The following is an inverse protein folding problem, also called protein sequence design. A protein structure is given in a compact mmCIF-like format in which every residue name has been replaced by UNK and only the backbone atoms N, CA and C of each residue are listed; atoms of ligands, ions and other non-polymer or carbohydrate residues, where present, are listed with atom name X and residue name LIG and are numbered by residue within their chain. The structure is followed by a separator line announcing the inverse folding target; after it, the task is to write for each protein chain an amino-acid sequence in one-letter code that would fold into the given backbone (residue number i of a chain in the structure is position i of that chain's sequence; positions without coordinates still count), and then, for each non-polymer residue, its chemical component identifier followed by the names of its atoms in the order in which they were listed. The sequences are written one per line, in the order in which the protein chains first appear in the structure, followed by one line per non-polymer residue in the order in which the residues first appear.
data_IF_594890552302
#
_entry.id   IF_594890552302
#
_cell.length_a   1.000
_cell.length_b   1.000
_cell.length_c   1.000
_cell.angle_alpha   90.00
_cell.angle_beta   90.00
_cell.angle_gamma   90.00
#
_symmetry.space_group_name_H-M   'P 1'
#
loop_
_entity.id
_entity.type
_entity.pdbx_description
1 polymer ?
#
# COMPACT_ATOMS: atom_id res chain seq x y z
N UNK A 1 55.70 -38.73 -51.14
CA UNK A 1 55.08 -39.12 -50.06
C UNK A 1 56.25 -38.73 -48.97
N UNK A 2 56.50 -37.25 -48.59
CA UNK A 2 55.63 -36.21 -47.86
C UNK A 2 55.03 -36.23 -47.20
N UNK A 3 54.42 -36.03 -46.11
CA UNK A 3 54.88 -34.81 -45.01
C UNK A 3 55.04 -35.16 -44.10
N UNK A 4 55.54 -34.88 -42.65
CA UNK A 4 56.48 -33.90 -42.35
C UNK A 4 55.72 -32.90 -41.28
N UNK A 5 55.85 -32.81 -40.02
CA UNK A 5 54.86 -32.12 -39.26
C UNK A 5 55.49 -30.47 -39.39
N UNK A 6 55.03 -29.86 -38.57
CA UNK A 6 55.43 -28.29 -37.81
C UNK A 6 54.19 -27.60 -37.97
N UNK A 7 53.86 -26.62 -36.49
CA UNK A 7 53.17 -26.02 -35.74
C UNK A 7 52.22 -24.80 -35.70
N UNK A 8 51.12 -24.57 -34.94
CA UNK A 8 50.85 -23.47 -34.04
C UNK A 8 51.41 -22.65 -34.23
N UNK A 9 50.93 -21.14 -35.37
CA UNK A 9 50.88 -19.96 -35.25
C UNK A 9 50.90 -18.90 -36.19
N UNK A 10 49.43 -18.05 -36.00
CA UNK A 10 49.26 -16.96 -36.80
C UNK A 10 47.65 -17.08 -37.19
N UNK A 11 46.92 -16.22 -37.83
CA UNK A 11 45.59 -15.96 -38.06
C UNK A 11 44.69 -16.41 -37.47
N UNK A 12 43.28 -15.79 -36.44
CA UNK A 12 42.86 -14.47 -36.77
C UNK A 12 42.09 -13.93 -35.63
N UNK A 13 42.90 -12.73 -34.81
CA UNK A 13 42.69 -11.25 -35.41
C UNK A 13 41.69 -10.40 -35.62
N UNK A 14 40.48 -11.38 -35.57
CA UNK A 14 38.91 -10.87 -35.92
C UNK A 14 38.00 -11.41 -34.32
N UNK A 15 38.29 -10.19 -33.41
CA UNK A 15 37.47 -10.04 -32.07
C UNK A 15 37.36 -8.39 -31.69
N UNK A 16 36.62 -7.76 -32.32
CA UNK A 16 36.16 -6.15 -32.06
C UNK A 16 36.06 -5.95 -30.96
N UNK A 17 36.76 -4.88 -30.07
CA UNK A 17 36.38 -3.78 -29.59
C UNK A 17 34.61 -3.82 -29.19
N UNK A 18 34.26 -4.34 -28.14
CA UNK A 18 33.07 -4.18 -27.24
C UNK A 18 33.51 -2.97 -26.41
N UNK A 19 32.94 -1.36 -27.36
CA UNK A 19 33.01 -0.23 -27.04
C UNK A 19 31.73 -0.33 -26.00
N UNK A 20 32.12 0.23 -24.77
CA UNK A 20 30.91 0.08 -23.81
C UNK A 20 30.12 1.58 -24.08
N UNK A 21 28.86 0.88 -24.73
CA UNK A 21 28.16 1.88 -24.98
C UNK A 21 27.75 2.71 -23.68
N UNK A 22 28.09 3.95 -23.61
CA UNK A 22 27.39 4.42 -21.98
C UNK A 22 25.73 4.06 -22.33
N UNK A 23 25.14 3.64 -21.59
CA UNK A 23 23.43 3.72 -21.13
C UNK A 23 23.49 4.87 -20.75
N UNK A 24 23.21 5.84 -21.27
CA UNK A 24 23.08 7.19 -21.25
C UNK A 24 21.40 7.26 -20.35
N UNK A 25 21.77 6.85 -19.04
CA UNK A 25 20.42 7.18 -18.33
C UNK A 25 19.54 8.50 -18.81
N UNK A 26 18.59 8.13 -19.78
CA UNK A 26 17.23 9.37 -20.03
C UNK A 26 16.84 10.25 -18.87
N UNK A 27 18.07 11.24 -18.48
CA UNK A 27 17.47 12.12 -17.30
C UNK A 27 16.02 12.17 -18.14
N UNK A 28 15.03 12.07 -17.40
CA UNK A 28 13.27 12.66 -17.67
C UNK A 28 13.57 13.39 -17.41
N UNK A 29 13.40 14.48 -18.52
CA UNK A 29 12.87 15.59 -18.94
C UNK A 29 11.91 16.46 -17.59
N UNK A 30 12.72 17.42 -16.84
CA UNK A 30 11.61 18.02 -15.83
C UNK A 30 10.34 18.66 -16.42
N UNK A 31 9.34 18.02 -16.26
CA UNK A 31 8.01 18.64 -16.35
C UNK A 31 7.54 19.98 -15.82
N UNK A 32 7.98 21.28 -17.46
CA UNK A 32 7.60 22.14 -16.73
C UNK A 32 6.17 22.36 -16.41
N UNK A 33 5.40 23.24 -15.20
CA UNK A 33 3.89 23.35 -14.87
C UNK A 33 3.52 25.11 -14.71
N UNK A 34 2.77 25.25 -15.56
CA UNK A 34 2.39 26.43 -15.85
C UNK A 34 0.56 26.73 -14.87
N UNK A 35 0.63 27.57 -14.49
CA UNK A 35 -0.90 27.55 -13.83
C UNK A 35 -1.66 29.21 -13.74
N UNK A 36 -2.47 29.51 -14.42
CA UNK A 36 -2.96 30.25 -15.04
C UNK A 36 -1.83 31.54 -15.44
N UNK A 37 -1.16 31.07 -16.72
CA UNK A 37 -0.06 31.37 -17.45
C UNK A 37 1.44 31.87 -16.99
N UNK A 38 1.31 31.19 -15.07
CA UNK A 38 2.68 31.68 -14.00
C UNK A 38 2.94 29.97 -14.16
N UNK A 39 4.70 30.15 -14.58
CA UNK A 39 5.04 28.89 -13.99
C UNK A 39 5.71 28.76 -12.73
N UNK A 40 4.79 27.60 -12.39
CA UNK A 40 5.14 27.01 -10.83
C UNK A 40 6.52 26.90 -10.67
N UNK A 41 7.15 27.03 -9.66
CA UNK A 41 8.81 26.64 -9.38
C UNK A 41 8.14 25.67 -8.61
N UNK A 42 9.44 24.48 -8.53
CA UNK A 42 8.67 23.24 -7.86
C UNK A 42 10.48 23.25 -6.93
N UNK A 43 10.62 23.39 -5.71
CA UNK A 43 11.46 22.49 -4.66
C UNK A 43 11.82 20.94 -5.24
N UNK A 44 11.06 20.39 -5.50
CA UNK A 44 11.27 19.05 -6.14
C UNK A 44 10.40 19.09 -7.09
N UNK A 45 11.14 18.92 -8.22
CA UNK A 45 10.63 19.21 -9.76
C UNK A 45 9.49 17.48 -9.80
N UNK A 46 8.45 18.11 -10.62
CA UNK A 46 7.57 16.66 -10.95
C UNK A 46 7.94 15.98 -11.47
N UNK A 47 7.58 14.57 -10.77
CA UNK A 47 7.69 12.88 -11.22
C UNK A 47 6.61 12.57 -12.00
N UNK A 48 7.18 11.48 -12.99
CA UNK A 48 6.30 10.86 -13.31
C UNK A 48 6.03 9.60 -12.72
N UNK A 49 5.26 8.58 -11.96
CA UNK A 49 5.61 7.55 -11.46
C UNK A 49 4.30 6.34 -11.67
N UNK A 50 4.46 5.72 -12.62
CA UNK A 50 3.04 4.78 -13.40
C UNK A 50 2.11 5.36 -14.21
N UNK A 51 2.26 6.29 -14.87
CA UNK A 51 1.94 6.72 -15.35
C UNK A 51 1.02 8.33 -15.19
N UNK A 52 1.53 8.29 -13.83
CA UNK A 52 1.06 9.61 -12.86
C UNK A 52 1.99 10.59 -12.58
N UNK A 53 1.42 12.13 -12.82
CA UNK A 53 2.57 12.87 -12.89
C UNK A 53 1.98 13.66 -11.44
N UNK A 54 2.93 13.41 -10.33
CA UNK A 54 3.31 13.49 -8.66
C UNK A 54 3.51 14.88 -9.09
N UNK A 55 3.35 16.19 -8.35
CA UNK A 55 3.74 17.18 -8.44
C UNK A 55 3.93 17.53 -6.39
N UNK A 56 4.95 18.76 -6.07
CA UNK A 56 4.74 18.99 -4.93
C UNK A 56 3.52 19.87 -4.32
N UNK A 57 3.26 19.30 -3.32
CA UNK A 57 1.48 19.92 -2.95
C UNK A 57 1.49 20.97 -2.34
N UNK A 58 2.55 21.61 -1.55
CA UNK A 58 2.67 23.19 -1.51
C UNK A 58 2.39 24.11 -2.55
N UNK A 59 3.34 23.45 -3.65
CA UNK A 59 3.87 24.47 -4.41
C UNK A 59 2.78 24.63 -5.54
N UNK A 60 1.97 23.40 -5.88
CA UNK A 60 1.02 23.52 -6.34
C UNK A 60 -0.32 23.89 -5.75
N UNK A 61 -0.56 23.73 -4.75
CA UNK A 61 -1.58 24.37 -3.86
C UNK A 61 -1.89 25.60 -3.46
N UNK A 62 -0.80 26.09 -3.50
CA UNK A 62 -0.02 27.60 -3.10
C UNK A 62 -0.63 28.22 -4.68
N UNK A 63 0.08 27.52 -5.64
CA UNK A 63 0.19 28.53 -7.13
C UNK A 63 -1.89 27.91 -7.17
N UNK A 64 -2.49 27.24 -6.78
CA UNK A 64 -4.09 27.69 -7.06
C UNK A 64 -4.87 28.13 -6.10
N UNK A 65 -4.05 29.06 -5.68
CA UNK A 65 -4.76 30.27 -4.67
C UNK A 65 -4.84 29.62 -3.17
N UNK A 66 -4.74 28.50 -2.78
CA UNK A 66 -5.12 28.23 -1.63
C UNK A 66 -3.57 28.00 -0.30
N UNK A 67 -4.12 28.28 0.61
CA UNK A 67 -3.39 28.42 1.83
C UNK A 67 -2.91 26.95 1.72
N UNK A 68 -1.40 26.59 1.90
CA UNK A 68 -0.78 25.25 2.21
C UNK A 68 -1.11 25.06 3.93
N UNK A 69 -1.26 24.18 4.15
CA UNK A 69 -1.14 23.92 6.23
C UNK A 69 -0.62 22.36 5.52
N UNK A 70 0.31 21.89 6.87
CA UNK A 70 1.32 20.92 7.16
C UNK A 70 0.75 20.11 8.03
N UNK A 71 0.61 19.79 8.89
CA UNK A 71 -0.02 18.51 10.19
C UNK A 71 0.59 17.22 10.13
N UNK A 72 2.08 17.39 10.68
CA UNK A 72 2.28 16.21 10.87
C UNK A 72 2.41 15.10 11.73
N UNK A 73 1.72 15.26 12.86
CA UNK A 73 0.87 14.72 13.75
C UNK A 73 0.33 13.61 13.04
N UNK A 74 -0.81 14.23 12.02
CA UNK A 74 -1.61 13.51 11.36
C UNK A 74 -1.16 13.20 9.87
N UNK A 75 0.12 13.53 9.40
CA UNK A 75 0.58 13.33 8.34
C UNK A 75 -0.64 13.77 7.24
N UNK A 76 -0.90 14.77 7.19
CA UNK A 76 -1.99 15.67 6.45
C UNK A 76 -1.73 16.99 5.85
N UNK A 77 -1.82 17.03 4.71
CA UNK A 77 -1.91 18.41 3.77
C UNK A 77 -3.65 18.87 4.11
N UNK A 78 -3.83 20.12 4.10
CA UNK A 78 -4.70 20.58 4.17
C UNK A 78 -4.22 22.24 3.19
N UNK A 79 -5.31 22.31 2.43
CA UNK A 79 -5.14 23.38 1.44
C UNK A 79 -6.31 24.18 1.50
N UNK A 80 -6.35 25.70 2.01
CA UNK A 80 -7.56 26.24 2.31
C UNK A 80 -7.99 27.71 1.72
N UNK A 81 -9.02 27.53 0.99
CA UNK A 81 -9.08 28.99 0.44
C UNK A 81 -9.16 30.06 1.38
N UNK A 82 -9.06 31.62 0.97
CA UNK A 82 -8.84 32.21 2.20
C UNK A 82 -10.34 32.80 2.80
N UNK A 83 -11.79 32.61 2.01
CA UNK A 83 -12.86 32.78 2.65
C UNK A 83 -13.62 31.28 2.80
N UNK A 84 -12.66 30.38 2.85
CA UNK A 84 -12.94 29.04 3.68
C UNK A 84 -13.54 27.81 3.08
N UNK A 85 -14.17 28.51 2.25
CA UNK A 85 -15.47 27.59 1.21
C UNK A 85 -14.87 26.47 0.52
N UNK A 86 -13.62 26.80 0.10
CA UNK A 86 -12.43 25.52 -0.58
C UNK A 86 -12.02 24.87 0.51
N UNK A 87 -11.82 23.65 0.84
CA UNK A 87 -10.89 23.20 1.74
C UNK A 87 -10.52 21.83 0.73
N UNK A 88 -9.12 21.55 0.57
CA UNK A 88 -8.83 20.25 0.20
C UNK A 88 -8.19 19.99 1.45
N UNK A 89 -8.46 18.25 1.97
CA UNK A 89 -7.64 17.25 2.85
C UNK A 89 -7.14 16.45 2.20
N UNK A 90 -5.96 15.85 2.57
CA UNK A 90 -5.02 14.66 2.05
C UNK A 90 -4.32 14.09 3.58
N UNK A 91 -3.92 12.69 3.04
CA UNK A 91 -3.19 12.04 4.56
C UNK A 91 -2.53 11.31 3.77
N UNK A 92 -0.94 11.29 3.86
CA UNK A 92 0.10 10.69 2.94
C UNK A 92 -0.49 9.16 3.33
N UNK A 93 0.66 8.12 2.00
CA UNK A 93 -0.69 7.04 1.97
C UNK A 93 -1.46 6.46 1.76
N UNK A 94 -2.66 7.83 1.89
CA UNK A 94 -4.01 7.26 1.58
C UNK A 94 -4.37 7.21 0.35
N UNK A 95 -5.04 6.65 -0.40
CA UNK A 95 -5.57 6.62 -1.39
C UNK A 95 -6.96 7.68 -1.49
N UNK A 96 -7.09 7.73 -0.26
CA UNK A 96 -8.49 8.63 -0.87
C UNK A 96 -8.21 10.08 -0.18
N UNK A 97 -8.65 11.17 -0.93
CA UNK A 97 -8.46 12.54 -0.42
C UNK A 97 -10.12 13.15 0.21
N UNK A 98 -10.17 14.10 0.37
CA UNK A 98 -11.34 15.28 0.63
C UNK A 98 -11.25 16.35 0.08
N UNK A 99 -12.26 16.96 -0.65
CA UNK A 99 -13.06 18.50 -0.64
C UNK A 99 -14.36 18.92 -0.59
N UNK A 100 -14.43 19.78 0.95
CA UNK A 100 -14.97 19.57 1.72
C UNK A 100 -15.49 19.06 2.27
N UNK A 101 -14.78 18.36 2.82
CA UNK A 101 -15.59 17.08 3.52
C UNK A 101 -15.86 16.07 2.34
N UNK A 102 -16.45 16.02 1.51
CA UNK A 102 -16.70 14.78 0.58
C UNK A 102 -15.27 14.20 -0.31
N UNK A 103 -15.42 12.52 -0.41
CA UNK A 103 -14.48 11.78 -0.75
C UNK A 103 -14.78 11.72 -1.85
N UNK A 104 -12.77 11.60 -2.51
CA UNK A 104 -12.38 11.59 -3.53
C UNK A 104 -11.60 10.62 -3.52
N UNK A 105 -11.74 9.45 -4.73
CA UNK A 105 -10.79 8.32 -4.39
C UNK A 105 -9.88 8.86 -5.31
N UNK A 106 -8.60 8.22 -4.97
CA UNK A 106 -6.72 8.68 -5.88
C UNK A 106 -6.79 7.36 -6.20
N UNK A 107 -6.03 7.30 -8.07
CA UNK A 107 -5.50 6.41 -8.25
C UNK A 107 -4.05 5.68 -8.25
N UNK A 108 -3.66 6.62 -6.91
CA UNK A 108 -2.31 6.77 -6.95
C UNK A 108 -2.00 7.78 -5.42
N UNK A 109 -1.78 7.06 -4.33
CA UNK A 109 -2.06 8.06 -3.10
C UNK A 109 -0.47 9.14 -2.97
N UNK A 110 -1.06 10.12 -2.20
CA UNK A 110 0.13 11.00 -1.83
C UNK A 110 1.34 10.46 -0.80
N UNK A 111 2.50 10.34 -1.58
CA UNK A 111 3.86 10.34 -1.23
C UNK A 111 4.90 11.01 -0.83
N UNK A 112 5.85 10.60 0.03
CA UNK A 112 6.40 11.49 1.03
C UNK A 112 8.22 11.37 0.26
N UNK A 113 8.13 12.18 -1.05
CA UNK A 113 9.71 11.83 -1.41
C UNK A 113 10.63 12.90 -1.00
N UNK A 114 12.24 12.78 -0.72
CA UNK A 114 13.08 13.78 -0.70
C UNK A 114 12.42 15.30 0.17
N UNK A 115 12.32 14.39 1.14
CA UNK A 115 10.97 15.77 2.14
C UNK A 115 10.36 16.33 1.90
N UNK A 116 9.52 16.00 0.60
CA UNK A 116 8.56 16.55 0.03
C UNK A 116 7.12 16.14 -0.16
N UNK A 117 6.14 16.37 0.38
CA UNK A 117 4.83 15.45 -0.45
C UNK A 117 4.54 15.43 -1.18
N UNK A 118 4.69 14.84 -2.04
CA UNK A 118 3.86 14.37 -3.46
C UNK A 118 3.15 13.83 -4.28
N UNK A 119 1.76 14.50 -4.82
CA UNK A 119 0.37 14.49 -4.87
C UNK A 119 0.03 14.21 -6.38
N UNK A 120 -0.88 13.28 -6.66
CA UNK A 120 -0.82 13.30 -7.99
C UNK A 120 -1.61 14.67 -8.31
N UNK A 121 -1.06 15.23 -9.76
CA UNK A 121 -1.45 16.73 -10.25
C UNK A 121 -3.23 16.78 -10.25
N UNK A 122 -3.90 15.48 -11.32
CA UNK A 122 -5.03 15.28 -11.64
C UNK A 122 -6.19 15.79 -10.58
N UNK A 123 -5.65 14.95 -9.40
CA UNK A 123 -6.90 15.58 -8.55
C UNK A 123 -6.88 16.95 -7.86
N UNK A 124 -5.92 17.26 -7.65
CA UNK A 124 -6.10 19.00 -7.83
C UNK A 124 -6.40 19.92 -8.78
N UNK A 125 -6.66 19.77 -10.10
CA UNK A 125 -7.22 20.32 -10.80
C UNK A 125 -8.53 20.19 -11.27
N UNK A 126 -8.64 18.69 -10.75
CA UNK A 126 -10.13 18.19 -11.02
C UNK A 126 -11.25 18.71 -9.82
N UNK A 127 -10.39 18.71 -8.48
CA UNK A 127 -10.86 19.00 -7.56
C UNK A 127 -11.45 20.40 -7.48
N UNK A 128 -10.57 21.27 -8.13
CA UNK A 128 -10.87 22.68 -8.31
C UNK A 128 -11.84 23.38 -9.37
N UNK A 129 -12.12 22.05 -10.58
CA UNK A 129 -12.24 22.79 -11.56
C UNK A 129 -11.37 23.67 -12.52
N UNK A 130 -10.03 23.23 -12.22
CA UNK A 130 -9.22 23.42 -13.89
C UNK A 130 -9.18 22.72 -14.64
N UNK A 131 -8.68 23.32 -15.88
CA UNK A 131 -8.60 22.69 -17.06
C UNK A 131 -6.78 22.42 -16.87
N UNK A 132 -6.70 21.28 -17.39
CA UNK A 132 -5.11 20.48 -17.82
C UNK A 132 -4.88 20.24 -19.05
N UNK A 133 -3.97 20.96 -19.84
CA UNK A 133 -3.76 20.03 -20.67
C UNK A 133 -1.98 20.42 -21.10
N UNK A 134 -1.57 18.78 -21.20
CA UNK A 134 0.20 19.27 -21.66
C UNK A 134 0.17 19.06 -23.05
N UNK A 135 1.07 19.32 -23.49
CA UNK A 135 1.93 19.77 -24.75
C UNK A 135 3.16 19.45 -24.44
N UNK A 136 3.97 18.07 -25.32
CA UNK A 136 5.22 17.75 -24.75
C UNK A 136 5.93 18.04 -23.49
N UNK A 137 6.65 18.24 -22.80
CA UNK A 137 6.98 18.25 -21.26
C UNK A 137 6.36 19.60 -20.63
N UNK A 138 5.55 20.83 -21.06
CA UNK A 138 4.70 21.16 -20.43
C UNK A 138 3.64 21.07 -20.41
N UNK A 139 3.04 21.23 -18.54
CA UNK A 139 1.67 21.13 -18.62
C UNK A 139 1.49 22.66 -18.34
N UNK A 140 -0.23 22.80 -18.93
CA UNK A 140 -1.09 24.31 -18.65
C UNK A 140 -1.82 24.32 -17.58
N UNK A 141 -2.41 24.70 -16.78
CA UNK A 141 -3.14 24.38 -16.07
C UNK A 141 -3.84 25.84 -15.78
N UNK A 142 -5.46 26.09 -16.06
CA UNK A 142 -6.44 26.61 -16.09
C UNK A 142 -7.54 26.84 -15.07
N UNK A 143 -7.71 28.23 -14.16
CA UNK A 143 -8.31 27.60 -13.38
C UNK A 143 -9.86 28.36 -13.80
N UNK A 144 -10.93 27.77 -13.78
CA UNK A 144 -12.25 28.21 -14.63
C UNK A 144 -12.82 29.51 -13.76
N UNK A 145 -13.19 29.37 -12.37
CA UNK A 145 -13.18 30.41 -11.09
C UNK A 145 -12.14 30.27 -9.92
N UNK A 146 -11.51 30.85 -9.35
CA UNK A 146 -10.56 30.90 -8.44
C UNK A 146 -11.55 29.84 -7.61
N UNK A 147 -10.81 28.48 -7.18
CA UNK A 147 -11.20 28.20 -5.98
C UNK A 147 -12.75 27.57 -6.16
N UNK A 148 -13.62 28.14 -7.05
CA UNK A 148 -15.12 27.41 -7.12
C UNK A 148 -15.23 25.99 -8.24
N UNK A 149 -14.74 24.51 -7.52
CA UNK A 149 -14.71 23.99 -8.34
C UNK A 149 -15.69 22.96 -8.44
N UNK A 150 -16.11 21.83 -8.92
CA UNK A 150 -17.45 21.34 -9.15
C UNK A 150 -17.74 20.71 -7.76
N UNK A 151 -17.12 20.96 -6.26
CA UNK A 151 -17.58 20.42 -5.05
C UNK A 151 -17.86 21.74 -4.17
N UNK A 152 -17.91 22.85 -4.79
CA UNK A 152 -18.00 24.16 -3.95
C UNK A 152 -19.40 24.10 -3.00
N UNK A 153 -18.99 24.34 -1.89
CA UNK A 153 -20.66 24.37 -0.85
C UNK A 153 -20.87 25.40 -1.40
N UNK A 154 -20.27 26.57 -1.05
CA UNK A 154 -21.10 27.94 -1.15
C UNK A 154 -21.14 28.37 0.40
N UNK A 155 -20.68 27.76 1.25
CA UNK A 155 -20.81 27.68 2.81
C UNK A 155 -20.17 28.35 3.65
N UNK A 156 -20.20 29.01 4.38
CA UNK A 156 -18.68 29.35 5.25
C UNK A 156 -18.35 28.66 6.23
N UNK A 157 -17.99 27.28 5.42
CA UNK A 157 -17.38 26.56 6.76
C UNK A 157 -15.98 25.94 5.63
N UNK A 158 -14.76 25.49 6.87
CA UNK A 158 -13.71 24.81 6.67
C UNK A 158 -14.17 23.65 6.97
N UNK A 159 -14.07 22.64 5.91
CA UNK A 159 -14.62 21.10 5.95
C UNK A 159 -13.24 20.57 5.35
N UNK A 160 -12.65 19.42 6.75
CA UNK A 160 -12.12 18.55 6.28
C UNK A 160 -12.62 17.15 6.32
N UNK A 161 -12.02 15.92 6.42
CA UNK A 161 -12.70 14.33 6.66
C UNK A 161 -13.06 14.54 7.87
N UNK A 162 -11.81 14.88 8.63
CA UNK A 162 -12.62 14.79 10.62
C UNK A 162 -13.10 15.94 11.37
N UNK A 163 -13.39 17.01 10.58
CA UNK A 163 -14.03 17.89 10.84
C UNK A 163 -14.83 19.21 10.24
N UNK A 164 -15.90 20.03 10.80
CA UNK A 164 -16.14 20.97 9.85
C UNK A 164 -15.91 22.35 11.32
N UNK A 165 -15.39 23.55 10.41
CA UNK A 165 -15.18 24.68 11.57
C UNK A 165 -16.10 26.06 10.90
N UNK A 166 -16.64 26.45 11.92
CA UNK A 166 -17.78 27.51 11.35
C UNK A 166 -16.74 29.38 11.22
N UNK A 167 -16.88 29.26 10.00
CA UNK A 167 -16.17 30.68 9.64
C UNK A 167 -16.95 31.90 9.26
N UNK A 168 -18.04 31.73 9.72
CA UNK A 168 -19.44 32.89 9.55
C UNK A 168 -19.26 33.62 10.93
N UNK A 169 -19.57 34.50 11.23
CA UNK A 169 -19.55 35.84 12.01
C UNK A 169 -21.16 35.58 12.97
N UNK A 170 -22.09 34.24 13.06
CA UNK A 170 -23.04 33.70 13.66
C UNK A 170 -22.73 32.46 13.94
N UNK A 171 -23.85 31.70 14.81
CA UNK A 171 -23.64 30.66 15.42
C UNK A 171 -24.62 29.48 14.36
N UNK A 172 -24.41 28.70 13.47
CA UNK A 172 -24.04 27.99 12.72
C UNK A 172 -24.89 26.63 13.26
N UNK A 173 -25.92 26.13 12.85
CA UNK A 173 -25.74 24.34 12.85
C UNK A 173 -25.66 23.62 11.32
N UNK A 174 -25.07 22.95 11.26
CA UNK A 174 -24.38 22.21 9.89
C UNK A 174 -24.64 20.75 10.13
N UNK A 175 -25.70 20.76 9.32
CA UNK A 175 -26.55 19.88 8.73
C UNK A 175 -25.18 18.70 7.87
N UNK A 176 -25.02 17.51 7.82
CA UNK A 176 -24.49 16.72 7.22
C UNK A 176 -25.27 15.29 7.15
N UNK A 177 -24.92 14.44 5.97
CA UNK A 177 -25.58 13.46 5.92
C UNK A 177 -24.12 12.28 5.59
N UNK A 178 -24.20 11.00 6.28
CA UNK A 178 -23.45 9.70 6.41
C UNK A 178 -24.08 8.68 5.35
N UNK A 179 -23.06 8.20 4.75
CA UNK A 179 -23.21 7.37 3.81
C UNK A 179 -22.61 6.24 4.03
N UNK A 180 -23.26 4.78 4.05
CA UNK A 180 -22.70 3.38 3.85
C UNK A 180 -23.38 2.52 2.61
N UNK A 181 -22.87 1.41 2.93
CA UNK A 181 -23.81 0.33 2.59
C UNK A 181 -23.24 -1.46 2.28
N UNK A 182 -24.45 -2.26 2.21
CA UNK A 182 -23.65 -3.09 2.17
C UNK A 182 -24.08 -4.13 0.77
N UNK A 183 -23.52 -5.37 0.84
CA UNK A 183 -24.60 -6.30 -0.30
C UNK A 183 -25.63 -5.73 -1.07
N UNK A 184 -26.75 -5.49 -0.46
CA UNK A 184 -28.38 -5.19 -0.96
C UNK A 184 -28.73 -3.72 -0.97
N UNK A 185 -28.23 -3.19 0.46
CA UNK A 185 -28.86 -1.78 0.55
C UNK A 185 -27.84 -0.18 0.62
N UNK A 186 -27.94 0.80 0.11
CA UNK A 186 -27.57 1.98 0.98
C UNK A 186 -27.98 2.67 2.28
N UNK A 187 -27.81 3.16 2.73
CA UNK A 187 -27.75 4.03 4.16
C UNK A 187 -27.73 5.35 3.89
N UNK A 188 -28.34 6.25 4.51
CA UNK A 188 -28.48 7.93 4.57
C UNK A 188 -28.31 7.98 5.86
N UNK A 189 -27.81 8.16 6.66
CA UNK A 189 -27.63 9.01 8.31
C UNK A 189 -27.47 10.66 8.20
N UNK A 190 -28.90 11.37 8.87
CA UNK A 190 -28.99 12.47 8.59
C UNK A 190 -28.11 12.77 10.29
N UNK A 191 -26.75 13.61 10.76
CA UNK A 191 -26.69 14.25 11.53
C UNK A 191 -26.55 15.87 11.76
N UNK A 192 -26.58 16.26 12.76
CA UNK A 192 -26.42 18.06 12.73
C UNK A 192 -25.32 18.16 13.62
N UNK A 193 -24.58 19.67 13.86
CA UNK A 193 -23.81 19.60 14.97
C UNK A 193 -23.34 21.43 14.70
N UNK A 194 -23.77 21.87 16.17
CA UNK A 194 -23.86 22.96 16.06
C UNK A 194 -22.61 24.42 16.78
N UNK A 195 -22.32 25.28 16.03
CA UNK A 195 -20.99 25.65 16.34
C UNK A 195 -21.08 27.47 16.08
N UNK A 196 -20.53 27.36 17.46
CA UNK A 196 -20.07 29.15 17.73
C UNK A 196 -19.23 29.71 16.35
N UNK A 197 -19.15 31.00 16.50
CA UNK A 197 -18.37 31.76 15.24
C UNK A 197 -16.96 31.11 15.69
N UNK A 198 -16.20 30.62 14.38
CA UNK A 198 -14.83 30.11 14.94
C UNK A 198 -14.62 28.84 15.23
N UNK A 199 -15.59 28.40 16.11
CA UNK A 199 -15.46 26.80 16.62
C UNK A 199 -15.37 25.84 15.86
N UNK A 200 -14.72 24.70 15.98
CA UNK A 200 -14.81 23.55 15.31
C UNK A 200 -16.02 22.75 15.96
N UNK A 201 -15.97 21.52 14.98
CA UNK A 201 -16.60 20.26 15.66
C UNK A 201 -16.28 18.88 15.04
N UNK A 202 -16.10 18.11 15.42
CA UNK A 202 -16.18 16.62 14.67
C UNK A 202 -16.97 16.46 14.33
N UNK A 203 -17.38 15.13 13.18
CA UNK A 203 -18.18 14.31 12.81
C UNK A 203 -18.61 13.25 13.71
N UNK A 204 -19.58 12.55 13.64
CA UNK A 204 -19.90 11.44 14.23
C UNK A 204 -19.09 9.89 13.74
N UNK A 205 -18.78 9.83 12.37
CA UNK A 205 -17.79 8.74 11.97
C UNK A 205 -16.63 9.68 11.73
N UNK A 206 -15.90 10.43 12.17
CA UNK A 206 -14.93 11.16 12.11
C UNK A 206 -13.36 10.81 11.51
N UNK A 207 -13.07 9.09 11.90
CA UNK A 207 -12.46 8.41 11.91
C UNK A 207 -12.44 7.94 10.55
N UNK A 208 -13.41 7.18 9.81
CA UNK A 208 -13.45 6.15 9.02
C UNK A 208 -13.36 6.58 7.47
N UNK A 209 -12.47 6.40 6.63
CA UNK A 209 -12.63 6.25 5.07
C UNK A 209 -13.25 5.43 4.13
N UNK A 210 -13.89 5.25 3.15
CA UNK A 210 -14.34 5.00 2.18
C UNK A 210 -14.05 3.19 2.30
N UNK A 211 -15.09 2.33 2.80
CA UNK A 211 -14.33 1.00 2.81
C UNK A 211 -14.43 0.26 4.18
N UNK A 212 -14.19 1.31 5.19
CA UNK A 212 -13.93 0.75 6.62
C UNK A 212 -15.25 0.33 6.68
N UNK A 213 -15.50 -0.79 7.70
CA UNK A 213 -16.13 -0.84 8.44
C UNK A 213 -17.31 -0.21 9.61
N UNK A 214 -18.47 0.19 9.48
CA UNK A 214 -19.06 0.82 10.09
C UNK A 214 -19.04 -0.34 11.56
N UNK A 215 -19.02 0.86 13.01
CA UNK A 215 -18.65 0.11 14.30
C UNK A 215 -20.22 -0.06 14.50
N UNK A 216 -20.32 -1.86 14.97
CA UNK A 216 -21.88 -2.19 15.22
C UNK A 216 -23.15 -2.19 14.56
N UNK A 217 -23.13 -2.28 12.50
CA UNK A 217 -23.50 -2.43 12.11
C UNK A 217 -22.53 -3.45 11.30
N UNK A 218 -23.53 -4.71 10.82
CA UNK A 218 -22.83 -6.10 10.56
C UNK A 218 -23.01 -6.01 9.22
N UNK A 219 -21.17 -6.09 8.21
CA UNK A 219 -21.30 -5.53 7.21
C UNK A 219 -21.70 -5.01 6.17
N UNK A 220 -21.48 -3.73 6.71
CA UNK A 220 -22.01 -2.38 6.10
C UNK A 220 -20.24 -1.70 6.59
N UNK A 221 -20.38 -0.81 5.32
CA UNK A 221 -19.11 -0.15 4.93
C UNK A 221 -19.09 1.52 4.47
N UNK A 222 -18.57 2.16 4.94
CA UNK A 222 -18.91 3.55 5.36
C UNK A 222 -18.17 3.62 3.94
N UNK A 223 -19.29 4.91 2.87
CA UNK A 223 -18.82 5.02 1.71
C UNK A 223 -18.51 6.75 1.91
N UNK A 224 -18.17 7.74 2.50
CA UNK A 224 -18.64 9.23 2.62
C UNK A 224 -19.58 9.57 3.63
N UNK A 225 -19.46 11.24 3.41
CA UNK A 225 -20.06 12.06 3.47
C UNK A 225 -20.24 13.32 3.02
N UNK A 226 -21.63 14.30 3.03
CA UNK A 226 -21.41 15.23 2.74
C UNK A 226 -22.45 16.56 3.47
N UNK A 227 -22.13 17.28 3.80
CA UNK A 227 -22.51 18.40 3.80
C UNK A 227 -23.82 18.95 3.00
N UNK A 228 -25.21 18.78 3.83
CA UNK A 228 -26.22 18.83 2.95
C UNK A 228 -26.66 20.45 2.89
N UNK A 229 -26.43 20.92 4.37
CA UNK A 229 -27.02 22.50 4.45
C UNK A 229 -26.36 23.00 5.74
N UNK A 230 -26.90 24.27 6.18
CA UNK A 230 -26.91 24.93 7.62
C UNK A 230 -27.87 25.77 7.36
N UNK A 231 -28.20 26.11 9.08
CA UNK A 231 -29.22 26.73 9.72
C UNK A 231 -28.63 27.43 10.26
N UNK A 232 -29.64 28.52 10.59
CA UNK A 232 -29.38 30.41 11.13
C UNK A 232 -30.47 30.43 11.98
N UNK A 233 -29.93 30.20 13.60
CA UNK A 233 -31.47 30.38 14.75
C UNK A 233 -31.48 29.02 15.57
N UNK A 234 -31.85 29.28 16.63
CA UNK A 234 -32.13 28.33 17.78
C UNK A 234 -32.86 26.85 17.72
N UNK A 235 -33.33 27.09 16.69
CA UNK A 235 -34.29 25.96 15.71
C UNK A 235 -33.72 25.37 14.18
N UNK A 236 -33.15 24.39 14.38
CA UNK A 236 -32.25 23.80 12.97
C UNK A 236 -32.94 23.79 11.64
N UNK A 237 -34.26 23.90 11.81
CA UNK A 237 -35.27 24.43 10.59
C UNK A 237 -35.67 25.85 9.71
N UNK A 238 -34.57 26.71 11.08
CA UNK A 238 -34.93 27.92 10.08
C UNK A 238 -33.57 29.11 9.07
N UNK A 239 -33.65 29.33 8.80
CA UNK A 239 -32.96 30.39 7.69
C UNK A 239 -32.14 28.85 6.85
N UNK A 240 -32.68 28.26 6.16
CA UNK A 240 -31.57 27.11 6.08
C UNK A 240 -31.26 27.29 4.41
N UNK A 241 -29.60 27.35 4.19
CA UNK A 241 -28.84 27.58 2.85
C UNK A 241 -28.40 26.20 2.82
N UNK A 242 -28.77 25.80 1.45
CA UNK A 242 -28.31 24.27 1.19
C UNK A 242 -27.00 24.51 0.36
N UNK A 243 -26.55 23.27 0.86
CA UNK A 243 -24.89 23.20 -0.22
C UNK A 243 -25.22 23.01 -1.49
N UNK A 244 -23.77 23.60 -2.41
CA UNK A 244 -24.22 23.92 -3.64
C UNK A 244 -23.76 22.06 -3.81
N UNK A 245 -22.74 21.14 -3.61
CA UNK A 245 -22.74 20.54 -3.89
C UNK A 245 -22.79 19.31 -3.26
N UNK A 246 -23.73 19.45 -2.56
CA UNK A 246 -24.53 18.05 -1.69
C UNK A 246 -25.55 17.14 -2.72
N UNK A 247 -25.97 17.57 -3.72
CA UNK A 247 -26.75 16.57 -5.15
C UNK A 247 -25.48 15.91 -5.88
N UNK A 248 -24.80 16.93 -5.88
CA UNK A 248 -23.19 16.24 -6.97
C UNK A 248 -22.96 15.00 -6.21
N UNK A 249 -22.34 15.29 -4.52
CA UNK A 249 -21.62 14.54 -4.15
C UNK A 249 -22.63 13.45 -3.81
N UNK A 250 -23.86 12.93 -3.12
CA UNK A 250 -24.57 11.99 -3.25
C UNK A 250 -24.75 11.57 -4.06
N UNK A 251 -25.34 11.88 -5.40
CA UNK A 251 -25.09 11.57 -6.87
C UNK A 251 -23.83 10.70 -7.38
N UNK A 252 -22.75 11.13 -6.49
CA UNK A 252 -21.37 10.46 -7.18
C UNK A 252 -21.22 9.47 -6.28
N UNK A 253 -21.07 9.45 -4.88
CA UNK A 253 -21.50 8.50 -3.63
C UNK A 253 -22.15 7.31 -4.06
N UNK A 254 -23.32 7.28 -4.70
CA UNK A 254 -24.25 6.25 -5.21
C UNK A 254 -24.21 5.81 -6.58
N UNK A 255 -23.20 7.04 -6.83
CA UNK A 255 -23.22 5.98 -8.18
C UNK A 255 -22.26 4.81 -8.65
N UNK A 256 -22.80 4.15 -9.38
CA UNK A 256 -21.88 2.41 -9.85
C UNK A 256 -20.66 2.84 -10.14
N UNK A 257 -20.49 4.10 -10.57
CA UNK A 257 -18.90 4.86 -10.60
C UNK A 257 -17.76 4.18 -9.59
N UNK A 258 -18.27 4.98 -8.48
CA UNK A 258 -17.59 5.62 -7.39
C UNK A 258 -17.41 3.92 -6.82
N UNK A 259 -18.42 2.87 -6.23
CA UNK A 259 -18.40 1.56 -5.79
C UNK A 259 -17.09 0.68 -6.91
N UNK A 260 -17.51 0.81 -8.50
CA UNK A 260 -16.71 0.16 -9.56
C UNK A 260 -15.07 1.06 -9.13
N UNK A 261 -14.80 2.20 -9.21
CA UNK A 261 -14.01 2.94 -8.64
C UNK A 261 -13.20 2.27 -8.01
N UNK A 262 -13.59 2.19 -6.20
CA UNK A 262 -13.28 1.77 -5.25
C UNK A 262 -12.70 0.14 -4.98
N UNK A 263 -13.63 -0.86 -5.80
CA UNK A 263 -13.18 -2.36 -5.96
C UNK A 263 -12.10 -2.01 -6.96
N UNK A 264 -11.77 -1.63 -8.68
CA UNK A 264 -10.51 -1.41 -9.47
C UNK A 264 -9.49 -1.15 -8.29
N UNK A 265 -9.78 0.00 -7.67
CA UNK A 265 -8.24 0.44 -6.83
C UNK A 265 -7.76 -0.81 -5.46
N UNK A 266 -8.71 -1.46 -5.07
CA UNK A 266 -8.59 -2.67 -4.31
C UNK A 266 -8.18 -3.55 -4.56
N UNK A 267 -8.66 -3.96 -5.99
CA UNK A 267 -7.95 -4.87 -6.86
C UNK A 267 -6.85 -4.85 -7.53
N UNK A 268 -6.21 -3.36 -7.60
CA UNK A 268 -4.72 -3.11 -8.17
C UNK A 268 -3.94 -3.10 -6.60
N UNK A 269 -4.40 -2.94 -5.64
CA UNK A 269 -3.23 -2.86 -4.81
C UNK A 269 -2.89 -4.22 -4.18
N UNK A 270 -4.20 -5.18 -4.01
CA UNK A 270 -3.82 -6.48 -3.77
C UNK A 270 -3.34 -7.10 -4.72
N UNK A 271 -2.90 -6.81 -6.06
CA UNK A 271 -2.24 -7.53 -7.31
C UNK A 271 -0.73 -6.84 -6.87
N UNK A 272 -0.44 -5.32 -6.69
CA UNK A 272 0.52 -4.78 -6.80
C UNK A 272 1.42 -5.36 -4.82
N UNK A 273 0.44 -5.87 -4.31
CA UNK A 273 1.01 -6.13 -3.14
C UNK A 273 1.57 -7.75 -3.40
N UNK A 274 0.96 -8.43 -3.91
CA UNK A 274 0.80 -9.90 -4.15
C UNK A 274 2.36 -10.13 -4.82
N UNK A 275 2.45 -9.03 -6.28
CA UNK A 275 3.80 -8.87 -7.06
C UNK A 275 4.98 -8.69 -5.86
N UNK A 276 4.85 -7.42 -5.36
CA UNK A 276 5.78 -7.01 -4.11
C UNK A 276 6.15 -8.56 -3.32
N UNK A 277 5.44 -9.09 -2.64
CA UNK A 277 5.80 -10.22 -1.78
C UNK A 277 6.03 -11.45 -2.70
N UNK A 278 5.39 -12.02 -4.12
CA UNK A 278 6.28 -13.21 -4.81
C UNK A 278 7.91 -12.40 -5.27
N UNK A 279 8.22 -11.15 -5.86
CA UNK A 279 9.32 -11.02 -5.65
C UNK A 279 10.47 -10.83 -4.25
N UNK A 280 9.95 -10.76 -3.30
CA UNK A 280 10.65 -10.72 -2.34
C UNK A 280 10.95 -12.25 -1.82
N UNK A 281 10.01 -12.90 -1.97
CA UNK A 281 10.02 -14.03 -1.77
C UNK A 281 11.18 -15.09 -3.09
N UNK A 282 11.14 -14.71 -4.19
CA UNK A 282 12.00 -15.06 -5.36
C UNK A 282 13.25 -14.85 -4.78
N UNK A 283 13.91 -13.46 -4.67
CA UNK A 283 14.41 -12.87 -3.79
C UNK A 283 15.39 -13.82 -2.38
N UNK A 284 14.86 -14.36 -1.35
CA UNK A 284 14.98 -14.71 -0.47
C UNK A 284 15.22 -16.55 -0.94
N UNK A 285 14.62 -16.81 -2.09
CA UNK A 285 14.73 -18.39 -2.35
C UNK A 285 16.29 -18.08 -2.95
N UNK A 286 16.71 -17.31 -4.06
CA UNK A 286 18.33 -17.31 -4.61
C UNK A 286 19.01 -17.02 -3.46
N UNK A 287 18.98 -16.29 -2.17
CA UNK A 287 19.58 -16.43 -0.99
C UNK A 287 19.87 -17.62 -0.27
N UNK A 288 18.53 -18.69 -0.47
CA UNK A 288 18.63 -19.93 0.12
C UNK A 288 18.94 -20.53 -1.13
N UNK A 289 19.86 -20.42 -1.99
CA UNK A 289 20.46 -20.91 -2.91
C UNK A 289 19.15 -22.64 -3.47
N UNK A 290 18.15 -21.72 -4.05
CA UNK A 290 17.09 -22.33 -4.70
C UNK A 290 16.47 -23.76 -3.53
N UNK A 291 17.14 -23.81 -2.44
CA UNK A 291 16.15 -24.97 -1.43
C UNK A 291 14.89 -24.02 -1.45
N UNK A 292 13.44 -24.64 -1.74
CA UNK A 292 12.43 -24.35 -1.64
C UNK A 292 11.70 -24.00 -0.20
N UNK A 293 12.64 -24.79 1.02
CA UNK A 293 12.45 -24.87 2.53
C UNK A 293 13.70 -23.70 3.14
N UNK A 294 13.36 -22.79 3.72
CA UNK A 294 14.28 -22.13 4.65
C UNK A 294 14.09 -22.70 5.71
N UNK A 295 15.76 -22.93 6.52
CA UNK A 295 15.35 -23.48 8.22
C UNK A 295 15.90 -22.64 9.17
N UNK A 296 14.73 -22.18 9.40
CA UNK A 296 14.75 -20.67 10.41
C UNK A 296 15.28 -20.76 11.73
N UNK A 297 14.43 -21.99 12.17
CA UNK A 297 15.45 -22.10 13.58
C UNK A 297 15.20 -23.95 14.33
N UNK A 298 15.66 -24.11 15.06
CA UNK A 298 15.72 -25.79 15.37
C UNK A 298 16.07 -25.84 17.24
N UNK A 299 15.88 -26.75 17.83
CA UNK A 299 15.54 -26.84 18.84
C UNK A 299 14.95 -28.07 19.25
N UNK A 300 15.45 -28.24 20.56
CA UNK A 300 15.17 -29.75 20.99
C UNK A 300 13.88 -29.87 22.25
N UNK A 301 12.85 -30.36 22.13
CA UNK A 301 11.92 -30.48 23.23
C UNK A 301 11.65 -32.10 23.99
N UNK A 302 11.35 -32.13 25.13
CA UNK A 302 11.15 -33.34 25.63
C UNK A 302 9.61 -34.15 25.69
N UNK A 303 8.95 -35.10 25.11
CA UNK A 303 7.56 -35.59 25.14
C UNK A 303 7.41 -36.21 27.07
N UNK A 304 6.41 -36.56 26.47
CA UNK A 304 5.54 -36.75 28.15
C UNK A 304 6.03 -38.02 28.80
N UNK A 305 6.96 -38.81 27.52
CA UNK A 305 7.44 -39.85 28.21
C UNK A 305 9.26 -39.69 28.33
N UNK A 306 9.59 -38.17 28.63
CA UNK A 306 11.56 -38.01 28.55
C UNK A 306 12.09 -37.89 27.04
N UNK A 307 11.29 -38.17 26.22
CA UNK A 307 12.18 -38.83 24.72
C UNK A 307 12.54 -37.63 24.16
N UNK A 308 13.70 -37.41 23.45
CA UNK A 308 14.16 -36.19 22.90
C UNK A 308 12.95 -36.34 21.72
N UNK A 309 12.90 -34.46 21.37
CA UNK A 309 12.33 -34.06 20.19
C UNK A 309 12.78 -32.95 19.51
N UNK A 310 13.41 -33.36 18.09
CA UNK A 310 13.85 -32.56 16.93
C UNK A 310 12.67 -31.73 16.44
N UNK A 311 13.05 -30.09 16.59
CA UNK A 311 11.68 -29.26 16.42
C UNK A 311 12.47 -28.27 15.53
N UNK A 312 12.03 -28.13 14.16
CA UNK A 312 12.65 -27.37 13.02
C UNK A 312 11.96 -26.97 12.80
N UNK A 313 12.05 -25.44 12.48
CA UNK A 313 10.96 -24.30 12.06
C UNK A 313 11.57 -24.13 11.06
N UNK A 314 10.78 -24.31 9.65
CA UNK A 314 11.09 -23.91 8.17
C UNK A 314 10.15 -23.05 7.96
N UNK A 315 10.34 -22.26 6.65
CA UNK A 315 9.81 -21.21 6.18
C UNK A 315 9.70 -21.70 4.12
N UNK A 316 8.47 -21.66 3.89
CA UNK A 316 8.02 -22.31 2.75
C UNK A 316 8.68 -20.61 1.99
N UNK A 317 9.58 -20.99 0.83
CA UNK A 317 9.78 -19.79 0.25
C UNK A 317 9.30 -19.70 -1.32
N UNK A 318 8.21 -20.56 -1.31
CA UNK A 318 7.62 -20.77 -3.48
C UNK A 318 6.30 -20.18 -2.60
N UNK A 319 5.85 -19.97 -4.49
CA UNK A 319 4.39 -19.39 -4.69
C UNK A 319 3.59 -20.76 -4.45
N UNK A 320 4.26 -22.07 -4.29
CA UNK A 320 3.95 -22.88 -4.39
C UNK A 320 3.14 -23.82 -3.10
N UNK A 321 2.10 -24.08 -2.40
CA UNK A 321 1.70 -24.95 -1.61
C UNK A 321 2.67 -26.03 -1.26
N UNK A 322 3.32 -26.37 0.31
CA UNK A 322 4.09 -27.23 0.05
C UNK A 322 3.05 -28.45 1.16
N UNK A 323 3.39 -29.68 0.95
CA UNK A 323 2.40 -30.92 1.25
C UNK A 323 3.55 -31.74 2.12
N UNK A 324 4.60 -32.33 1.55
CA UNK A 324 5.73 -32.51 2.14
C UNK A 324 7.11 -32.53 2.07
N UNK A 325 8.34 -32.54 2.27
CA UNK A 325 9.40 -32.48 2.50
C UNK A 325 10.59 -34.10 3.29
N UNK A 326 11.39 -34.04 2.73
CA UNK A 326 12.19 -34.81 3.61
C UNK A 326 13.30 -33.91 4.06
N UNK A 327 14.09 -34.34 5.18
CA UNK A 327 15.02 -33.82 5.99
C UNK A 327 16.00 -34.54 6.65
N UNK A 328 17.30 -34.29 6.28
CA UNK A 328 18.71 -34.72 7.07
C UNK A 328 18.78 -34.07 8.07
N UNK A 329 19.28 -33.94 9.31
CA UNK A 329 20.31 -33.59 10.36
C UNK A 329 21.04 -34.35 10.97
N UNK A 330 22.11 -34.12 11.94
CA UNK A 330 22.66 -34.97 12.29
C UNK A 330 22.73 -34.59 14.04
N UNK A 331 22.39 -35.08 15.38
CA UNK A 331 22.14 -35.34 16.61
C UNK A 331 23.52 -35.21 17.61
N UNK A 332 23.38 -34.14 18.16
CA UNK A 332 25.00 -33.90 19.20
C UNK A 332 24.32 -33.87 20.94
N UNK A 333 25.23 -33.98 21.40
CA UNK A 333 25.13 -33.95 23.02
C UNK A 333 25.56 -32.82 23.35
N UNK A 334 25.74 -32.86 25.23
CA UNK A 334 25.92 -31.52 25.21
C UNK A 334 27.12 -30.44 25.46
N UNK A 335 28.37 -31.77 25.08
CA UNK A 335 29.74 -31.72 25.02
C UNK A 335 29.82 -31.33 23.72
N UNK A 336 29.15 -31.81 22.84
CA UNK A 336 29.15 -31.35 20.85
C UNK A 336 29.72 -32.44 20.41
N UNK A 337 30.01 -33.86 21.48
CA UNK A 337 29.64 -35.35 20.54
C UNK A 337 28.70 -35.52 19.77
N UNK A 338 28.81 -36.32 18.55
CA UNK A 338 28.07 -36.98 17.60
C UNK A 338 26.97 -38.36 18.48
N UNK A 339 25.61 -38.18 18.72
CA UNK A 339 25.10 -39.00 19.11
C UNK A 339 24.84 -40.01 17.99
N UNK A 340 25.11 -41.46 18.65
CA UNK A 340 25.06 -42.48 17.46
C UNK A 340 24.25 -43.26 17.73
N UNK A 341 23.01 -43.99 16.52
CA UNK A 341 22.04 -44.78 16.48
C UNK A 341 22.99 -45.68 16.49
N UNK A 342 22.60 -46.74 17.91
CA UNK A 342 22.93 -48.14 17.80
C UNK A 342 22.95 -48.83 16.68
N UNK A 343 21.50 -48.59 15.71
CA UNK A 343 20.69 -49.83 14.75
C UNK A 343 21.47 -49.02 13.88
N UNK A 344 22.04 -47.75 13.85
CA UNK A 344 22.17 -47.63 12.64
C UNK A 344 23.54 -47.60 12.36
N UNK A 345 24.33 -46.95 13.79
CA UNK A 345 25.73 -46.69 13.51
C UNK A 345 26.27 -45.06 13.01
N UNK A 346 24.89 -44.65 13.17
CA UNK A 346 25.15 -42.97 12.56
C UNK A 346 24.31 -42.06 13.58
N UNK A 347 24.91 -40.54 13.44
CA UNK A 347 24.24 -39.95 13.78
C UNK A 347 23.46 -39.05 13.28
N UNK A 348 23.51 -39.29 11.83
CA UNK A 348 22.62 -38.64 10.90
C UNK A 348 20.83 -39.36 11.12
N UNK A 349 20.07 -38.47 11.19
CA UNK A 349 18.83 -38.43 11.46
C UNK A 349 17.88 -38.75 9.98
N UNK A 350 17.51 -39.02 9.53
CA UNK A 350 16.09 -38.70 8.57
C UNK A 350 14.64 -39.03 8.72
N UNK A 351 14.31 -37.39 8.50
CA UNK A 351 13.16 -36.94 9.09
C UNK A 351 12.05 -37.15 7.70
N UNK A 352 10.94 -37.52 7.79
CA UNK A 352 10.10 -37.64 6.70
C UNK A 352 8.78 -36.94 7.58
N UNK A 353 8.17 -35.86 6.74
CA UNK A 353 6.51 -35.61 6.56
C UNK A 353 5.80 -36.11 5.55
N UNK A 354 4.85 -36.27 6.54
CA UNK A 354 3.44 -36.44 5.83
C UNK A 354 2.33 -35.37 5.92
N UNK A 355 1.67 -35.26 4.95
CA UNK A 355 -0.22 -34.75 5.02
C UNK A 355 0.47 -33.53 6.06
N UNK A 356 0.34 -32.39 5.85
CA UNK A 356 0.30 -31.51 6.21
C UNK A 356 -0.35 -29.59 4.42
N UNK A 357 -0.21 -28.74 4.74
CA UNK A 357 -0.55 -27.41 4.38
C UNK A 357 0.36 -26.64 4.77
N UNK A 358 1.65 -26.43 3.77
CA UNK A 358 2.24 -24.66 4.18
C UNK A 358 2.06 -24.02 3.10
N UNK A 359 1.43 -22.99 2.99
CA UNK A 359 0.98 -22.07 1.65
C UNK A 359 2.11 -21.24 2.04
N UNK A 360 2.33 -20.16 0.69
CA UNK A 360 3.51 -19.51 0.29
C UNK A 360 4.13 -18.42 1.41
N UNK A 361 5.03 -18.19 1.65
CA UNK A 361 5.78 -17.98 2.47
C UNK A 361 5.66 -17.94 4.27
N UNK A 362 4.43 -19.00 4.40
CA UNK A 362 4.34 -19.01 5.55
C UNK A 362 5.42 -19.71 6.73
N UNK A 363 5.39 -20.36 7.73
CA UNK A 363 6.20 -21.03 8.32
C UNK A 363 5.75 -22.11 9.02
N UNK A 364 6.04 -23.12 9.10
CA UNK A 364 5.71 -23.94 10.51
C UNK A 364 6.68 -24.95 11.24
N UNK A 365 6.57 -25.29 12.45
CA UNK A 365 7.38 -26.23 12.86
C UNK A 365 6.95 -27.92 12.80
N UNK A 366 8.12 -28.84 12.45
CA UNK A 366 8.21 -29.74 12.23
C UNK A 366 8.70 -30.51 13.17
N UNK A 367 8.28 -31.56 13.87
CA UNK A 367 8.90 -32.09 15.32
C UNK A 367 8.96 -33.79 14.91
N UNK A 368 10.19 -34.61 15.27
CA UNK A 368 10.63 -35.34 15.11
C UNK A 368 10.89 -36.59 16.40
N UNK A 369 10.41 -37.37 16.90
CA UNK A 369 11.16 -37.95 17.95
C UNK A 369 12.37 -38.55 17.62
N UNK A 370 13.14 -38.83 18.68
CA UNK A 370 14.93 -38.95 18.54
C UNK A 370 14.84 -40.21 19.08
N UNK A 371 14.00 -41.34 18.75
CA UNK A 371 14.33 -42.37 19.72
C UNK A 371 15.91 -43.22 19.63
N UNK A 372 16.05 -43.88 20.38
CA UNK A 372 17.65 -44.32 20.11
C UNK A 372 18.83 -43.30 20.22
N UNK A 373 18.49 -42.18 20.55
CA UNK A 373 19.26 -40.89 20.53
C UNK A 373 19.50 -40.02 21.78
N UNK A 374 18.84 -40.38 22.39
CA UNK A 374 18.38 -40.00 23.83
C UNK A 374 19.19 -38.92 24.76
N UNK A 375 20.29 -38.64 24.52
CA UNK A 375 21.16 -37.70 24.85
C UNK A 375 21.26 -36.38 24.15
N UNK A 376 20.96 -36.24 22.90
CA UNK A 376 20.52 -35.14 21.92
C UNK A 376 19.93 -33.75 22.80
N UNK A 377 21.11 -32.87 22.54
CA UNK A 377 20.67 -31.58 22.94
C UNK A 377 20.69 -30.32 21.37
N UNK A 378 21.84 -30.68 20.89
CA UNK A 378 21.55 -30.09 19.06
C UNK A 378 21.41 -30.34 18.38
N UNK A 379 20.87 -30.07 17.08
CA UNK A 379 20.86 -30.36 15.59
C UNK A 379 21.52 -29.45 15.30
N UNK A 380 22.72 -30.29 14.26
CA UNK A 380 23.70 -29.42 13.02
C UNK A 380 23.30 -30.44 11.93
N UNK A 381 23.60 -29.64 10.70
CA UNK A 381 23.66 -29.70 9.53
C UNK A 381 22.45 -30.17 9.04
N UNK A 382 21.38 -29.78 9.54
CA UNK A 382 20.11 -29.98 8.85
C UNK A 382 19.78 -28.97 7.45
N UNK A 383 19.18 -30.29 6.67
CA UNK A 383 19.79 -30.80 5.03
C UNK A 383 17.87 -31.12 4.73
N UNK A 384 17.18 -29.55 4.27
CA UNK A 384 16.14 -30.21 3.00
C UNK A 384 16.48 -31.39 2.12
N UNK A 385 16.49 -32.38 1.54
CA UNK A 385 16.56 -33.25 0.48
C UNK A 385 15.65 -33.27 -0.17
N UNK A 386 14.18 -33.13 -0.14
CA UNK A 386 13.17 -33.31 -1.00
C UNK A 386 12.13 -32.39 -0.88
N UNK A 387 11.61 -32.21 -1.81
CA UNK A 387 10.22 -31.25 -1.05
C UNK A 387 8.99 -31.68 -2.30
N UNK A 388 7.37 -31.78 -1.94
CA UNK A 388 6.54 -32.23 -2.75
C UNK A 388 5.36 -30.79 -2.62
N UNK A 389 4.49 -30.37 -3.81
CA UNK A 389 3.77 -29.59 -3.72
C UNK A 389 2.32 -30.22 -4.05
N UNK A 390 1.73 -29.64 -3.74
CA UNK A 390 0.01 -29.74 -3.82
C UNK A 390 -0.16 -29.90 -5.00
N UNK A 391 0.35 -29.43 -6.20
CA UNK A 391 0.37 -29.64 -7.52
C UNK A 391 0.75 -30.98 -8.28
N UNK A 392 1.53 -31.60 -7.36
CA UNK A 392 1.87 -32.84 -7.46
C UNK A 392 3.67 -32.99 -7.79
N UNK A 393 4.07 -31.57 -8.05
CA UNK A 393 5.22 -31.94 -8.82
C UNK A 393 6.70 -31.61 -7.48
N UNK A 394 7.51 -31.98 -7.55
CA UNK A 394 8.84 -32.64 -6.80
C UNK A 394 9.57 -32.04 -6.78
N UNK A 395 10.84 -31.36 -5.96
CA UNK A 395 11.45 -30.84 -6.15
C UNK A 395 12.76 -31.78 -5.41
N UNK A 396 13.99 -31.88 -5.76
CA UNK A 396 14.93 -33.06 -5.09
C UNK A 396 16.51 -32.47 -5.48
N UNK A 397 16.88 -32.16 -4.26
CA UNK A 397 18.50 -31.57 -3.74
C UNK A 397 19.30 -32.37 -4.68
N UNK A 398 19.93 -31.64 -5.41
CA UNK A 398 20.74 -31.82 -6.28
C UNK A 398 22.42 -32.32 -5.78
#
# INVERSE_FOLDING_TARGET
MTNRKIPFLMLLTILLFVTAVPVSSAASASKAIYVNGTKVQYAQEPISENGTTLVSARETIEALGLKFQWDKSSKRIIGTSDSGETTIAIVIGEYTATINGMYLILGTPAVEKNGRVMLPLRFLTDSLGASLTTKGNTTLIKTVAENKGPYYTGLPLEITNTYVKNRSKQTLTVNYEEFSSNDTHNFTYSHSVTLEPGKKGAFNLYKLIPGDAVPGEDDTYYLGRAVKSISMGADDTENVTESKSYNKAHKYIFSGDFENTLTALFKKVIEEQTARFKQELKQELIKNKYVPLKVVDSFITYSVLDTPEANIRVANLTEKKIVSFDVTFKCYDNYGDPVIDPTSGSSLFKGITRTFELSSGDYATFTWDLLWQDNTSSLRNITITKVAYSDGTVWKRK
#
